data_IF_022789337166
#
_entry.id   IF_022789337166
#
_cell.length_a   1.000
_cell.length_b   1.000
_cell.length_c   1.000
_cell.angle_alpha   90.00
_cell.angle_beta   90.00
_cell.angle_gamma   90.00
#
_symmetry.space_group_name_H-M   'P 1'
#
loop_
_entity.id
_entity.type
_entity.pdbx_description
1 polymer ?
#
# COMPACT_ATOMS: atom_id res chain seq x y z
N UNK A 1 -21.77 -6.03 2.59
CA UNK A 1 -21.28 -5.71 1.24
C UNK A 1 -19.74 -5.97 1.28
N UNK A 2 -19.28 -6.99 1.24
CA UNK A 2 -17.75 -7.50 1.65
C UNK A 2 -17.25 -8.17 0.10
N UNK A 3 -17.57 -7.40 -0.93
CA UNK A 3 -15.85 -7.90 -2.44
C UNK A 3 -14.88 -7.32 -1.64
N UNK A 4 -14.68 -7.52 0.03
CA UNK A 4 -13.24 -6.82 -0.18
C UNK A 4 -12.82 -8.08 0.79
N UNK A 5 -12.48 -9.33 -0.28
CA UNK A 5 -11.64 -10.11 0.23
C UNK A 5 -10.44 -9.95 -0.19
N UNK A 6 -9.72 -9.51 0.34
CA UNK A 6 -8.31 -9.41 -0.15
C UNK A 6 -7.74 -8.34 -0.80
N UNK A 7 -8.33 -7.36 -0.09
CA UNK A 7 -7.36 -5.73 -0.65
C UNK A 7 -5.98 -5.78 0.31
N UNK A 8 -5.19 -5.60 -0.88
CA UNK A 8 -3.86 -5.23 -0.37
C UNK A 8 -3.88 -3.76 0.29
N UNK A 9 -2.78 -3.02 -0.15
CA UNK A 9 -2.68 -1.46 0.84
C UNK A 9 -3.38 -0.46 0.76
N UNK A 10 -3.70 -0.19 -0.97
CA UNK A 10 -5.07 1.17 -1.36
C UNK A 10 -6.42 0.27 -1.79
N UNK A 11 -7.43 0.53 -1.45
CA UNK A 11 -8.43 0.43 -2.27
C UNK A 11 -8.50 0.58 -3.50
N UNK A 12 -9.58 -0.14 -4.88
CA UNK A 12 -9.57 0.53 -5.78
C UNK A 12 -9.69 1.98 -5.97
N UNK A 13 -10.88 3.12 -4.99
CA UNK A 13 -11.04 4.05 -4.94
C UNK A 13 -9.78 5.06 -4.68
N UNK A 14 -9.27 4.45 -3.67
CA UNK A 14 -7.57 5.28 -3.44
C UNK A 14 -6.51 5.31 -4.85
N UNK A 15 -6.80 4.36 -5.13
CA UNK A 15 -5.44 4.20 -6.60
C UNK A 15 -5.88 5.11 -7.57
N UNK A 16 -7.59 5.30 -7.92
CA UNK A 16 -8.20 5.69 -8.93
C UNK A 16 -7.67 7.22 -8.58
N UNK A 17 -7.79 7.66 -7.17
CA UNK A 17 -7.22 9.17 -6.80
C UNK A 17 -6.05 9.32 -6.43
N UNK A 18 -4.64 8.33 -6.41
CA UNK A 18 -3.34 8.97 -6.36
C UNK A 18 -3.27 8.70 -8.08
N UNK A 19 -3.83 8.07 -8.95
CA UNK A 19 -3.52 8.03 -10.12
C UNK A 19 -3.94 9.28 -11.14
N UNK A 20 -4.81 9.97 -10.68
CA UNK A 20 -5.41 11.58 -10.70
C UNK A 20 -6.43 11.03 -11.83
N UNK A 21 -7.30 9.81 -11.89
CA UNK A 21 -8.11 9.37 -12.66
C UNK A 21 -9.54 9.85 -12.41
N UNK A 22 -9.80 9.92 -10.72
CA UNK A 22 -10.95 10.44 -9.79
C UNK A 22 -10.37 12.07 -10.13
N UNK A 23 -11.49 12.47 -10.62
CA UNK A 23 -12.11 13.93 -10.38
C UNK A 23 -12.72 14.35 -8.73
N UNK A 24 -11.78 14.80 -7.81
CA UNK A 24 -11.81 15.05 -6.59
C UNK A 24 -11.11 16.68 -6.25
N UNK A 25 -11.83 16.82 -4.91
CA UNK A 25 -11.24 18.59 -4.69
C UNK A 25 -9.48 17.83 -4.20
N UNK A 26 -8.64 19.01 -4.54
CA UNK A 26 -7.48 19.01 -3.69
C UNK A 26 -7.50 18.54 -2.39
N UNK A 27 -8.50 19.55 -1.22
CA UNK A 27 -8.53 19.28 -0.03
C UNK A 27 -8.90 17.93 0.32
N UNK A 28 -9.60 17.00 -0.20
CA UNK A 28 -10.01 15.38 -0.33
C UNK A 28 -8.92 14.57 -0.72
N UNK A 29 -8.31 14.96 -2.45
CA UNK A 29 -7.35 13.96 -2.50
C UNK A 29 -5.65 14.39 -1.61
N UNK A 30 -5.77 15.49 -0.70
CA UNK A 30 -4.67 15.38 0.19
C UNK A 30 -5.32 14.65 1.78
N UNK A 31 -6.63 14.46 2.27
CA UNK A 31 -7.07 13.35 3.02
C UNK A 31 -6.32 12.26 3.00
N UNK A 32 -6.64 11.92 1.66
CA UNK A 32 -6.70 10.29 1.20
C UNK A 32 -5.10 10.11 0.88
N UNK A 33 -4.01 10.92 0.62
CA UNK A 33 -2.78 11.24 0.60
C UNK A 33 -2.19 10.99 2.29
N UNK A 34 -2.97 11.70 2.98
CA UNK A 34 -2.47 11.57 4.63
C UNK A 34 -3.11 9.91 5.33
N UNK A 35 -4.09 10.06 5.01
CA UNK A 35 -4.69 8.36 5.53
C UNK A 35 -3.81 7.37 5.12
N UNK A 36 -3.18 7.53 3.52
CA UNK A 36 -1.85 6.65 2.91
C UNK A 36 -0.66 6.49 4.08
N UNK A 37 -0.82 7.39 4.30
CA UNK A 37 0.63 7.61 4.79
C UNK A 37 0.94 6.90 5.95
N UNK A 38 -0.37 6.87 6.73
CA UNK A 38 -0.92 6.03 7.99
C UNK A 38 -0.83 4.57 7.57
N UNK A 39 -1.54 4.37 6.80
CA UNK A 39 -1.56 3.32 6.63
C UNK A 39 -0.10 2.40 5.99
N UNK A 40 1.13 3.51 5.77
CA UNK A 40 2.16 3.21 5.49
C UNK A 40 3.25 2.84 6.78
N UNK A 41 2.72 3.90 7.95
CA UNK A 41 3.32 3.28 9.28
C UNK A 41 3.04 2.12 10.06
N UNK A 42 1.43 1.72 9.66
CA UNK A 42 0.84 0.94 10.12
C UNK A 42 1.95 -0.99 8.98
N UNK A 43 1.71 -0.69 7.88
CA UNK A 43 2.93 -1.85 7.15
C UNK A 43 4.42 -1.78 7.69
N UNK A 44 5.07 -1.16 8.30
CA UNK A 44 6.16 -0.90 8.67
C UNK A 44 5.65 -2.39 10.29
N UNK A 45 4.88 -1.92 10.77
CA UNK A 45 4.40 -2.95 12.07
C UNK A 45 4.45 -4.68 11.72
N UNK A 46 3.41 -4.44 10.51
CA UNK A 46 3.46 -5.39 9.67
C UNK A 46 4.39 -6.24 8.76
N UNK A 47 5.30 -5.62 8.48
CA UNK A 47 6.60 -6.24 8.24
C UNK A 47 8.03 -6.66 9.28
N UNK A 48 7.84 -6.01 10.26
CA UNK A 48 8.61 -6.41 11.40
C UNK A 48 7.93 -7.79 11.97
N UNK A 49 6.95 -7.96 12.04
CA UNK A 49 6.35 -9.20 12.26
C UNK A 49 6.53 -10.20 11.33
N UNK A 50 6.60 -10.46 10.10
CA UNK A 50 6.72 -10.79 9.09
C UNK A 50 8.18 -11.37 9.13
N UNK A 51 9.21 -10.06 8.96
CA UNK A 51 10.44 -10.38 9.20
C UNK A 51 11.01 -11.55 10.27
N UNK A 52 10.67 -11.18 11.64
CA UNK A 52 10.52 -12.55 12.96
C UNK A 52 10.09 -13.46 12.87
N UNK A 53 8.86 -13.44 12.47
CA UNK A 53 8.16 -14.68 12.24
C UNK A 53 7.75 -15.53 11.24
N UNK A 54 7.92 -14.91 10.23
CA UNK A 54 7.68 -15.41 8.72
C UNK A 54 8.40 -15.79 7.24
N UNK A 55 10.08 -15.09 7.73
CA UNK A 55 11.19 -14.85 6.69
C UNK A 55 10.21 -14.86 5.51
N UNK A 56 10.06 -16.29 5.04
CA UNK A 56 9.88 -16.09 3.71
C UNK A 56 8.31 -15.43 3.02
N UNK A 57 7.77 -15.34 3.97
CA UNK A 57 6.66 -14.29 3.42
C UNK A 57 7.05 -12.94 3.47
N UNK A 58 8.61 -12.11 4.33
CA UNK A 58 9.27 -11.24 4.54
C UNK A 58 9.85 -11.01 2.63
N UNK A 59 11.02 -12.00 2.27
CA UNK A 59 11.15 -12.05 1.07
C UNK A 59 10.03 -11.85 -0.02
N UNK A 60 9.20 -12.78 -0.10
CA UNK A 60 8.27 -12.76 -1.19
C UNK A 60 7.51 -11.03 -1.27
N UNK A 61 7.28 -10.37 0.21
CA UNK A 61 7.14 -8.59 0.47
C UNK A 61 7.97 -8.17 -0.46
N UNK A 62 9.16 -8.23 0.36
CA UNK A 62 10.20 -7.48 -0.64
C UNK A 62 10.73 -7.61 -1.63
N UNK A 63 10.72 -8.85 -2.74
CA UNK A 63 10.43 -9.01 -3.74
C UNK A 63 9.54 -8.22 -4.42
N UNK A 64 7.99 -8.26 -4.34
CA UNK A 64 6.92 -7.46 -4.69
C UNK A 64 7.62 -5.58 -4.58
N UNK A 65 7.96 -5.50 -3.70
CA UNK A 65 8.46 -3.90 -3.36
C UNK A 65 9.56 -3.31 -4.29
N UNK A 66 10.17 -4.04 -4.14
CA UNK A 66 11.93 -3.77 -4.42
C UNK A 66 12.18 -4.74 -5.78
N UNK A 67 11.24 -4.79 -6.66
CA UNK A 67 11.35 -5.37 -8.04
C UNK A 67 11.13 -3.80 -8.71
N UNK A 68 12.88 -3.51 -9.16
CA UNK A 68 13.31 -2.07 -10.30
C UNK A 68 14.40 -1.41 -9.50
N UNK A 69 15.44 -1.99 -9.26
CA UNK A 69 16.55 -1.12 -9.31
C UNK A 69 18.40 -1.89 -9.90
N UNK A 70 17.49 -2.95 -10.59
CA UNK A 70 19.19 -4.25 -11.04
C UNK A 70 18.69 -3.93 -12.70
N UNK A 71 17.94 -2.89 -13.64
CA UNK A 71 17.96 -3.60 -14.58
C UNK A 71 17.62 -1.58 -15.38
N UNK A 72 18.51 -1.24 -15.12
CA UNK A 72 18.95 0.26 -15.97
C UNK A 72 20.78 0.43 -15.94
#
# INVERSE_FOLDING_TARGET
MADDQYRGLLTEREREILSGDADVSDNYRYRVVSRIRTKMDALEDDVEVLEEHHEGLYEELQDIVCKDDRDE
#
